data_IF_348864415410
#
_entry.id   IF_348864415410
#
_cell.length_a   1.000
_cell.length_b   1.000
_cell.length_c   1.000
_cell.angle_alpha   90.00
_cell.angle_beta   90.00
_cell.angle_gamma   90.00
#
_symmetry.space_group_name_H-M   'P 1'
#
loop_
_entity.id
_entity.type
_entity.pdbx_description
1 polymer ?
#
# COMPACT_ATOMS: atom_id res chain seq x y z
N UNK A 1 -12.53 -43.48 10.62
CA UNK A 1 -10.97 -43.20 10.44
C UNK A 1 -10.57 -41.90 9.65
N UNK A 2 -11.32 -42.18 7.96
CA UNK A 2 -11.16 -41.33 6.93
C UNK A 2 -10.90 -39.68 7.53
N UNK A 3 -12.14 -39.32 8.42
CA UNK A 3 -12.85 -38.11 8.61
C UNK A 3 -11.24 -37.50 9.31
N UNK A 4 -11.16 -38.39 10.35
CA UNK A 4 -9.79 -37.61 11.61
C UNK A 4 -8.41 -37.49 10.53
N UNK A 5 -8.00 -38.57 10.16
CA UNK A 5 -7.16 -38.51 8.50
C UNK A 5 -7.47 -36.89 8.47
N UNK A 6 -8.24 -36.75 7.54
CA UNK A 6 -8.39 -35.26 6.78
C UNK A 6 -8.76 -34.20 7.59
N UNK A 7 -9.27 -34.09 8.79
CA UNK A 7 -9.10 -33.21 9.81
C UNK A 7 -7.71 -32.87 10.25
N UNK A 8 -7.03 -34.34 10.68
CA UNK A 8 -5.53 -34.01 10.60
C UNK A 8 -4.63 -33.15 9.58
N UNK A 9 -5.05 -33.52 8.37
CA UNK A 9 -4.48 -33.17 7.49
C UNK A 9 -4.52 -31.56 7.31
N UNK A 10 -5.97 -31.57 7.01
CA UNK A 10 -5.98 -29.84 6.99
C UNK A 10 -6.20 -28.91 7.67
N UNK A 11 -5.72 -29.28 9.52
CA UNK A 11 -5.49 -29.06 11.08
C UNK A 11 -3.85 -28.59 9.95
N UNK A 12 -3.16 -29.43 10.16
CA UNK A 12 -1.53 -29.28 9.70
C UNK A 12 -1.66 -28.06 8.48
N UNK A 13 -2.39 -28.01 7.57
CA UNK A 13 -2.35 -27.60 6.14
C UNK A 13 -2.37 -25.81 6.68
N UNK A 14 -3.61 -25.46 7.41
CA UNK A 14 -3.83 -24.31 8.04
C UNK A 14 -2.89 -24.11 9.07
N UNK A 15 -2.20 -24.34 9.48
CA UNK A 15 -0.82 -23.77 10.45
C UNK A 15 0.14 -23.65 9.41
N UNK A 16 0.26 -24.42 8.81
CA UNK A 16 1.33 -24.34 7.56
C UNK A 16 1.38 -22.75 7.02
N UNK A 17 0.12 -22.90 5.98
CA UNK A 17 -0.68 -21.90 5.52
C UNK A 17 -0.26 -20.15 6.61
N UNK A 18 -0.70 -20.33 8.07
CA UNK A 18 -0.49 -19.69 8.94
C UNK A 18 0.71 -19.05 9.11
N UNK A 19 1.89 -19.93 9.09
CA UNK A 19 3.45 -19.52 10.01
C UNK A 19 4.25 -19.37 8.37
N UNK A 20 3.75 -19.64 7.62
CA UNK A 20 4.11 -19.26 5.87
C UNK A 20 3.73 -17.60 5.46
N UNK A 21 2.40 -17.61 5.65
CA UNK A 21 1.94 -16.41 5.85
C UNK A 21 2.70 -14.27 6.71
N UNK A 22 2.91 -15.21 8.33
CA UNK A 22 3.15 -14.30 9.14
C UNK A 22 4.30 -14.23 9.04
N UNK A 23 5.18 -15.16 8.37
CA UNK A 23 7.12 -15.13 8.05
C UNK A 23 7.21 -14.45 6.59
N UNK A 24 6.03 -14.67 5.53
CA UNK A 24 6.29 -13.53 4.63
C UNK A 24 6.72 -12.08 4.53
N UNK A 25 7.82 -11.70 5.64
CA UNK A 25 8.38 -10.55 5.35
C UNK A 25 8.76 -10.09 4.07
N UNK A 26 8.07 -9.72 3.60
CA UNK A 26 8.36 -8.93 2.34
C UNK A 26 9.47 -8.29 3.02
N UNK A 27 10.21 -7.77 2.35
CA UNK A 27 11.50 -6.70 3.25
C UNK A 27 10.27 -5.01 3.08
N UNK A 28 10.46 -5.07 4.31
CA UNK A 28 9.84 -3.71 5.02
C UNK A 28 10.30 -2.45 4.01
N UNK A 29 9.44 -1.70 3.08
CA UNK A 29 9.77 -0.79 2.32
C UNK A 29 10.35 0.11 3.12
N UNK A 30 11.68 0.54 2.07
CA UNK A 30 12.70 1.88 2.81
C UNK A 30 12.20 2.95 2.38
N UNK A 31 11.63 3.20 3.71
CA UNK A 31 11.70 5.46 3.56
C UNK A 31 12.43 6.04 3.00
N UNK A 32 13.90 5.48 2.79
CA UNK A 32 14.80 6.69 2.01
C UNK A 32 14.66 6.57 0.54
N UNK A 33 13.66 5.46 -0.29
CA UNK A 33 13.65 5.39 -1.46
C UNK A 33 12.24 5.85 -1.93
N UNK A 34 12.42 6.22 -3.14
CA UNK A 34 10.65 7.13 -3.79
C UNK A 34 9.81 5.76 -3.57
N UNK A 35 9.97 4.52 -4.18
CA UNK A 35 8.93 3.46 -4.36
C UNK A 35 8.66 2.90 -2.30
N UNK A 36 9.44 2.98 -1.81
CA UNK A 36 9.21 2.47 -0.32
C UNK A 36 8.34 3.63 0.50
N UNK A 37 8.34 5.26 0.21
CA UNK A 37 8.01 6.37 0.60
C UNK A 37 6.55 5.85 0.27
N UNK A 38 6.12 5.51 -0.72
CA UNK A 38 4.85 5.07 -2.04
C UNK A 38 4.10 3.89 -1.19
N UNK A 39 4.81 2.83 -0.99
CA UNK A 39 4.23 1.17 0.00
C UNK A 39 4.28 1.71 1.20
N UNK A 40 5.01 2.85 1.87
CA UNK A 40 4.31 3.00 3.08
C UNK A 40 3.06 3.74 3.38
N UNK A 41 2.91 4.97 2.37
CA UNK A 41 1.75 5.27 2.63
C UNK A 41 0.56 4.95 1.79
N UNK A 42 0.58 3.79 1.24
CA UNK A 42 -0.59 2.70 0.69
C UNK A 42 -0.56 1.91 1.71
N UNK A 43 0.41 1.66 2.35
CA UNK A 43 -0.15 0.87 3.62
C UNK A 43 -1.10 1.56 5.19
N UNK A 44 0.13 2.70 5.02
CA UNK A 44 -1.08 3.66 5.76
C UNK A 44 -2.45 3.95 5.52
N UNK A 45 -2.77 3.97 4.64
CA UNK A 45 -4.04 4.26 3.91
C UNK A 45 -4.82 2.86 4.25
N UNK A 46 -4.84 1.55 3.82
CA UNK A 46 -5.07 0.47 4.16
C UNK A 46 -5.07 0.09 5.50
N UNK A 47 -4.62 0.38 6.45
CA UNK A 47 -4.76 1.25 8.18
C UNK A 47 -5.58 1.95 8.48
N UNK A 48 -6.31 2.72 7.37
CA UNK A 48 -6.59 3.98 8.12
C UNK A 48 -5.70 5.18 9.41
N UNK A 49 -4.36 4.92 8.84
CA UNK A 49 -3.08 5.59 9.80
C UNK A 49 -3.10 7.07 9.03
N UNK A 50 -4.16 7.91 9.67
CA UNK A 50 -4.27 9.20 8.76
C UNK A 50 -2.86 9.99 9.40
N UNK A 51 -2.25 9.91 10.31
CA UNK A 51 -1.43 10.66 10.78
C UNK A 51 0.28 10.12 10.27
N UNK A 52 0.47 8.55 9.81
CA UNK A 52 1.58 8.61 9.41
C UNK A 52 1.09 8.77 7.45
N UNK A 53 0.15 8.44 7.40
CA UNK A 53 -0.70 9.28 5.84
C UNK A 53 -0.12 11.01 5.42
N UNK A 54 -0.10 11.85 6.68
CA UNK A 54 -0.11 12.91 6.52
C UNK A 54 1.63 13.15 6.15
N UNK A 55 2.28 12.33 7.59
CA UNK A 55 3.89 13.00 7.71
C UNK A 55 4.51 12.34 6.30
N UNK A 56 3.98 11.74 5.24
CA UNK A 56 4.37 11.07 3.82
C UNK A 56 4.02 12.27 2.69
N UNK A 57 3.18 12.64 3.21
CA UNK A 57 2.50 14.02 2.21
C UNK A 57 3.29 15.25 2.30
N UNK A 58 3.45 16.03 1.22
CA UNK A 58 4.06 17.50 1.24
C UNK A 58 3.28 18.29 1.96
N UNK A 59 4.01 18.91 2.93
CA UNK A 59 3.34 19.82 3.75
C UNK A 59 2.56 21.09 3.34
N UNK A 60 2.80 21.63 1.39
CA UNK A 60 2.33 22.51 0.99
C UNK A 60 0.97 21.82 0.49
N UNK A 61 0.30 20.58 0.47
CA UNK A 61 -0.89 19.91 0.42
C UNK A 61 -1.51 20.59 1.19
N UNK A 62 -1.66 21.27 2.60
CA UNK A 62 -2.06 21.67 3.41
C UNK A 62 -3.03 20.31 4.46
N UNK A 63 -2.89 18.75 4.47
CA UNK A 63 -3.37 18.09 4.83
C UNK A 63 -3.25 18.06 6.29
N UNK A 64 -5.09 17.79 6.89
CA UNK A 64 -5.04 17.85 8.23
C UNK A 64 -5.84 16.55 8.52
N UNK A 65 -5.29 16.11 9.95
CA UNK A 65 -6.17 14.61 10.66
C UNK A 65 -7.77 15.80 10.98
N UNK A 66 -8.66 14.71 10.54
CA UNK A 66 -8.86 13.50 10.39
C UNK A 66 -8.65 13.75 8.58
N UNK A 67 -8.34 12.61 7.83
CA UNK A 67 -8.47 13.06 6.13
C UNK A 67 -10.13 12.27 6.15
N UNK A 68 -10.40 13.07 4.76
CA UNK A 68 -11.78 12.46 4.19
C UNK A 68 -11.90 11.00 4.23
N UNK A 69 -13.10 10.47 4.37
CA UNK A 69 -13.10 8.68 4.82
C UNK A 69 -13.63 8.91 3.13
N UNK A 70 -12.35 8.05 2.59
CA UNK A 70 -11.63 7.49 1.26
C UNK A 70 -12.61 5.74 1.16
N UNK A 71 -13.91 5.45 0.53
CA UNK A 71 -14.42 4.64 0.72
C UNK A 71 -13.85 3.17 0.31
N UNK A 72 -12.50 2.66 0.43
CA UNK A 72 -11.54 1.90 -0.44
C UNK A 72 -11.89 0.58 0.24
N UNK A 73 -11.92 -0.45 -0.26
CA UNK A 73 -11.57 -1.99 -0.14
C UNK A 73 -10.02 -2.17 -0.43
N UNK A 74 -9.45 -2.39 0.89
CA UNK A 74 -7.97 -3.17 0.74
C UNK A 74 -7.75 -3.14 -0.91
N UNK A 75 -6.60 -3.55 -1.24
CA UNK A 75 -6.71 -4.20 -2.27
C UNK A 75 -6.33 -5.14 -2.07
N UNK A 76 -6.50 -6.04 -3.43
CA UNK A 76 -5.84 -7.66 -3.45
C UNK A 76 -4.34 -7.73 -3.61
N UNK A 77 -3.67 -6.80 -4.60
CA UNK A 77 -2.70 -7.26 -4.34
C UNK A 77 -1.85 -5.35 -5.04
N UNK A 78 -1.01 -5.23 -4.29
CA UNK A 78 0.05 -4.03 -4.84
C UNK A 78 1.17 -4.21 -5.40
N UNK A 79 1.70 -3.51 -6.04
CA UNK A 79 3.05 -3.77 -6.85
C UNK A 79 3.69 -2.94 -7.66
N UNK A 80 4.90 -2.43 -7.44
CA UNK A 80 5.63 -1.17 -8.60
C UNK A 80 5.93 -1.30 -9.77
N UNK A 81 4.75 -0.94 -10.68
CA UNK A 81 5.34 -0.96 -12.41
C UNK A 81 6.30 -0.51 -12.18
N UNK A 82 6.60 0.55 -11.93
CA UNK A 82 7.99 1.48 -12.75
C UNK A 82 8.54 2.82 -11.66
N UNK A 83 9.60 2.95 -11.79
CA UNK A 83 9.91 4.29 -10.80
C UNK A 83 10.94 4.85 -11.65
N UNK A 84 10.64 6.66 -11.97
CA UNK A 84 11.68 7.42 -12.42
C UNK A 84 12.43 8.06 -11.54
N UNK A 85 13.46 8.43 -11.29
CA UNK A 85 14.21 9.46 -10.35
C UNK A 85 15.11 10.22 -10.75
N UNK A 86 14.89 11.37 -11.07
CA UNK A 86 15.55 12.88 -11.77
C UNK A 86 15.65 14.12 -10.79
N UNK A 87 17.41 13.44 -10.48
CA UNK A 87 17.89 14.86 -9.26
C UNK A 87 16.89 14.43 -7.89
N UNK A 88 15.70 15.64 -7.73
CA UNK A 88 15.19 15.91 -6.32
C UNK A 88 13.72 15.52 -7.09
N UNK A 89 13.22 14.89 -7.58
CA UNK A 89 12.28 14.65 -8.00
C UNK A 89 11.84 12.87 -8.06
N UNK A 90 10.91 12.33 -8.04
CA UNK A 90 10.59 11.03 -8.45
C UNK A 90 9.13 10.66 -8.69
N UNK A 91 8.87 9.94 -10.04
CA UNK A 91 7.68 9.33 -10.29
C UNK A 91 7.40 7.87 -9.86
N UNK A 92 6.64 7.48 -9.24
CA UNK A 92 6.55 5.80 -9.39
C UNK A 92 5.18 5.63 -9.74
N UNK A 93 5.15 4.57 -10.06
CA UNK A 93 3.56 4.07 -11.05
C UNK A 93 3.67 2.45 -9.77
N UNK A 94 2.66 2.30 -9.29
CA UNK A 94 2.28 1.40 -8.62
C UNK A 94 0.76 0.90 -9.47
N UNK A 95 0.89 -0.19 -10.00
CA UNK A 95 -0.66 -1.20 -10.01
C UNK A 95 -1.07 -1.78 -8.95
N UNK A 96 -2.32 -1.87 -8.75
CA UNK A 96 -3.18 -1.81 -8.13
C UNK A 96 -4.15 -2.56 -8.39
N UNK A 97 -4.54 -3.76 -7.70
CA UNK A 97 -5.39 -4.69 -7.96
C UNK A 97 -6.97 -4.78 -6.58
N UNK A 98 -7.61 -4.76 -7.39
CA UNK A 98 -8.74 -3.76 -6.15
C UNK A 98 -10.30 -4.88 -6.58
N UNK A 99 -11.05 -5.35 -5.38
CA UNK A 99 -12.31 -6.01 -5.21
C UNK A 99 -13.03 -4.94 -5.42
N UNK A 100 -14.75 -5.30 -6.15
CA UNK A 100 -15.78 -4.62 -6.58
C UNK A 100 -16.40 -5.02 -5.60
N UNK A 101 -16.22 -5.97 -4.68
CA UNK A 101 -17.66 -6.60 -4.06
C UNK A 101 -17.98 -8.18 -4.21
N UNK A 102 -17.41 -8.93 -5.20
CA UNK A 102 -17.46 -10.17 -5.81
C UNK A 102 -16.11 -11.14 -5.39
N UNK A 103 -16.52 -12.17 -5.22
CA UNK A 103 -15.44 -13.41 -4.99
C UNK A 103 -13.87 -13.15 -6.47
N UNK A 104 -14.81 -12.59 -7.02
CA UNK A 104 -13.81 -12.75 -8.84
C UNK A 104 -13.76 -11.11 -9.29
N UNK A 105 -14.80 -10.34 -9.07
CA UNK A 105 -14.60 -8.84 -9.37
C UNK A 105 -13.53 -8.16 -9.23
N UNK A 106 -12.41 -8.80 -9.69
CA UNK A 106 -11.62 -7.66 -9.41
C UNK A 106 -10.39 -6.93 -10.50
N UNK A 107 -10.50 -5.98 -10.61
CA UNK A 107 -9.86 -4.76 -11.53
C UNK A 107 -8.73 -4.36 -10.97
N UNK A 108 -7.65 -3.72 -12.43
CA UNK A 108 -6.57 -3.82 -12.23
C UNK A 108 -6.34 -2.41 -12.98
N UNK A 109 -5.78 -1.31 -11.94
CA UNK A 109 -5.44 0.18 -12.81
C UNK A 109 -3.83 0.50 -12.02
N UNK A 110 -3.68 1.54 -12.83
CA UNK A 110 -2.30 1.89 -12.32
C UNK A 110 -2.32 3.43 -12.07
N UNK A 111 -1.66 3.69 -10.52
CA UNK A 111 -1.87 4.91 -10.17
C UNK A 111 -0.02 5.35 -9.95
N UNK A 112 0.14 6.75 -10.49
CA UNK A 112 1.31 7.59 -10.35
C UNK A 112 1.17 8.52 -9.43
N UNK A 113 2.16 8.20 -8.47
CA UNK A 113 2.86 9.07 -7.17
C UNK A 113 4.18 10.14 -7.59
N UNK A 114 4.00 11.10 -7.48
CA UNK A 114 4.95 11.97 -7.92
C UNK A 114 5.72 12.33 -6.56
N UNK A 115 6.86 12.47 -6.39
CA UNK A 115 7.69 12.96 -4.89
C UNK A 115 8.85 13.86 -5.35
N UNK A 116 9.03 14.63 -3.60
CA UNK A 116 10.04 15.60 -4.21
C UNK A 116 11.01 15.06 -3.15
N UNK A 117 12.06 15.31 -3.09
CA UNK A 117 13.31 14.72 -2.29
C UNK A 117 12.99 15.44 -1.11
N UNK A 118 13.06 15.13 0.43
CA UNK A 118 13.12 16.44 1.53
C UNK A 118 14.25 15.06 2.63
N UNK A 119 15.33 15.80 2.79
CA UNK A 119 16.66 15.40 3.36
C UNK A 119 16.70 14.48 2.85
N UNK A 120 17.07 13.40 3.80
CA UNK A 120 17.34 11.34 3.15
C UNK A 120 16.36 11.56 2.60
N UNK A 121 14.82 11.46 2.92
CA UNK A 121 13.77 10.70 2.08
C UNK A 121 12.95 11.45 1.21
N UNK A 122 11.41 11.11 1.01
CA UNK A 122 11.12 11.35 -0.04
C UNK A 122 9.42 11.76 1.08
N UNK A 123 8.37 13.09 0.17
CA UNK A 123 7.15 13.64 0.19
C UNK A 123 6.30 12.98 -1.24
N UNK A 124 5.50 12.81 -0.99
CA UNK A 124 4.55 12.53 -1.73
C UNK A 124 3.44 14.12 -2.38
N UNK A 125 3.65 14.41 -3.40
CA UNK A 125 3.61 15.53 -3.84
C UNK A 125 2.08 15.60 -5.07
N UNK A 126 1.54 16.82 -5.39
CA UNK A 126 0.08 16.88 -5.89
C UNK A 126 -1.01 16.11 -5.58
N UNK A 127 -1.54 15.32 -6.31
CA UNK A 127 -2.97 14.69 -6.29
C UNK A 127 -3.03 13.28 -5.81
N UNK A 128 -2.26 12.80 -4.57
CA UNK A 128 -1.77 11.35 -4.50
C UNK A 128 -3.53 10.46 -4.34
N UNK A 129 -3.91 9.29 -5.54
CA UNK A 129 -4.59 8.37 -4.23
C UNK A 129 -4.25 8.15 -3.34
N UNK A 130 -5.28 7.43 -2.53
CA UNK A 130 -6.70 8.04 -2.34
C UNK A 130 -7.45 9.66 -2.14
N UNK A 131 -6.11 10.00 -1.74
CA UNK A 131 -6.17 11.39 -1.27
C UNK A 131 -6.75 12.46 -1.93
N UNK A 132 -6.50 12.35 -2.99
CA UNK A 132 -6.56 13.01 -4.60
C UNK A 132 -6.43 14.85 -4.18
N UNK A 133 -6.74 15.13 -2.97
CA UNK A 133 -6.25 16.58 -2.20
C UNK A 133 -6.58 16.43 -0.86
N UNK A 134 -6.17 17.28 -0.46
CA UNK A 134 -6.69 17.68 0.84
C UNK A 134 -6.36 19.07 1.06
N UNK A 135 -7.73 19.62 1.34
CA UNK A 135 -7.89 21.44 1.25
C UNK A 135 -8.55 21.84 2.65
#
# INVERSE_FOLDING_TARGET
MVLAVVAGLVAVLTITAWVLATNRRSPAPDPATPEGTVLLYLLAVAEDDDATMIKLLDPSLECSAPLPDFYQTPPASLSVASIKTTGDAATVVVDITEGSGGPFDLYEHEETFELIRNGSGWLITGEPWPVFACK
#
